data_IF_729913364112
#
_entry.id   IF_729913364112
#
_cell.length_a   1.000
_cell.length_b   1.000
_cell.length_c   1.000
_cell.angle_alpha   90.00
_cell.angle_beta   90.00
_cell.angle_gamma   90.00
#
_symmetry.space_group_name_H-M   'P 1'
#
loop_
_entity.id
_entity.type
_entity.pdbx_description
1 polymer ?
#
# COMPACT_ATOMS: atom_id res chain seq x y z
N UNK A 1 7.84 -24.39 -0.11
CA UNK A 1 8.51 -23.48 0.02
C UNK A 1 8.56 -23.10 1.84
N UNK A 2 9.59 -24.53 2.68
CA UNK A 2 9.86 -23.89 3.83
C UNK A 2 10.88 -24.03 4.47
N UNK A 3 12.01 -23.91 3.58
CA UNK A 3 13.77 -24.01 3.74
C UNK A 3 14.13 -22.10 4.50
N UNK A 4 14.77 -22.36 5.72
CA UNK A 4 14.89 -21.16 6.63
C UNK A 4 16.01 -20.44 5.56
N UNK A 5 16.60 -21.49 5.11
CA UNK A 5 18.01 -20.91 4.11
C UNK A 5 18.20 -20.71 2.62
N UNK A 6 18.20 -19.89 2.02
CA UNK A 6 18.59 -20.45 0.61
C UNK A 6 19.94 -20.21 0.14
N UNK A 7 20.83 -20.77 -0.61
CA UNK A 7 21.77 -20.60 -1.08
C UNK A 7 21.66 -21.03 -3.06
N UNK A 8 22.77 -20.17 -3.37
CA UNK A 8 23.34 -20.82 -4.68
C UNK A 8 24.64 -21.44 -4.61
N UNK A 9 24.87 -22.21 -6.04
CA UNK A 9 26.03 -22.56 -6.09
C UNK A 9 26.90 -21.81 -7.16
N UNK A 10 28.77 -21.73 -6.66
CA UNK A 10 29.43 -20.77 -7.07
C UNK A 10 30.36 -22.08 -7.53
N UNK A 11 30.55 -22.34 -9.39
CA UNK A 11 31.31 -23.29 -9.27
C UNK A 11 31.43 -24.70 -8.01
N UNK A 12 32.39 -25.58 -7.51
CA UNK A 12 31.56 -26.64 -6.81
C UNK A 12 31.54 -26.13 -4.92
N UNK A 13 31.44 -24.64 -4.91
CA UNK A 13 31.21 -24.73 -3.43
C UNK A 13 29.72 -24.03 -3.35
N UNK A 14 28.85 -24.06 -2.34
CA UNK A 14 27.76 -23.80 -1.71
C UNK A 14 27.88 -22.53 -0.66
N UNK A 15 26.88 -21.33 -1.05
CA UNK A 15 26.94 -19.47 -0.96
C UNK A 15 25.52 -19.54 -0.41
N UNK A 16 25.84 -18.64 0.94
CA UNK A 16 24.30 -18.66 1.48
C UNK A 16 23.63 -17.52 0.65
N UNK A 17 22.94 -17.34 0.95
CA UNK A 17 22.00 -15.81 -0.21
C UNK A 17 21.27 -15.12 0.69
N UNK A 18 20.22 -15.80 1.79
CA UNK A 18 19.53 -15.29 2.55
C UNK A 18 18.87 -16.35 3.80
N UNK A 19 18.69 -15.73 4.62
CA UNK A 19 17.97 -16.24 5.82
C UNK A 19 16.40 -15.79 6.21
N UNK A 20 15.42 -16.78 6.73
CA UNK A 20 14.26 -16.34 6.84
C UNK A 20 14.51 -16.75 8.45
N UNK A 21 14.32 -15.60 9.46
CA UNK A 21 14.31 -15.99 10.95
C UNK A 21 12.96 -15.47 11.09
N UNK A 22 11.67 -16.70 11.88
CA UNK A 22 10.78 -16.49 12.09
C UNK A 22 10.17 -17.19 13.04
N UNK A 23 11.04 -17.72 14.45
CA UNK A 23 10.60 -17.92 15.25
C UNK A 23 10.51 -19.72 15.12
N UNK A 24 11.23 -20.38 14.34
CA UNK A 24 11.19 -21.65 14.63
C UNK A 24 12.58 -22.93 14.71
N UNK A 25 13.42 -22.05 15.54
CA UNK A 25 14.11 -22.28 16.37
C UNK A 25 14.05 -22.05 17.40
N UNK A 26 14.27 -22.92 18.33
CA UNK A 26 14.45 -22.22 19.89
C UNK A 26 15.72 -21.63 20.54
N UNK A 27 16.83 -21.68 19.87
CA UNK A 27 18.03 -21.27 20.36
C UNK A 27 18.01 -19.97 19.70
N UNK A 28 17.35 -19.18 18.69
CA UNK A 28 17.69 -18.55 17.93
C UNK A 28 17.56 -16.85 18.66
N UNK A 29 18.78 -15.91 18.74
CA UNK A 29 19.03 -14.96 19.03
C UNK A 29 18.96 -13.61 18.16
N UNK A 30 17.72 -12.73 18.93
CA UNK A 30 18.03 -11.92 18.24
C UNK A 30 17.93 -10.17 18.61
N UNK A 31 19.27 -9.40 18.35
CA UNK A 31 19.19 -8.41 18.56
C UNK A 31 19.17 -7.33 17.83
N UNK A 32 18.23 -7.52 16.63
CA UNK A 32 18.32 -6.34 15.50
C UNK A 32 19.49 -6.18 14.36
N UNK A 33 20.85 -5.57 15.40
CA UNK A 33 22.15 -5.29 14.35
C UNK A 33 22.98 -6.64 14.47
N UNK A 34 23.01 -7.54 15.11
CA UNK A 34 23.51 -8.59 15.69
C UNK A 34 22.73 -9.70 16.27
N UNK A 35 22.97 -10.82 15.40
CA UNK A 35 21.90 -12.18 15.89
C UNK A 35 22.80 -12.77 15.88
N UNK A 36 22.16 -14.44 16.77
CA UNK A 36 22.67 -15.90 16.57
C UNK A 36 21.17 -16.61 15.89
N UNK A 37 21.84 -17.34 14.60
CA UNK A 37 20.84 -17.68 13.73
C UNK A 37 21.46 -19.14 13.81
N UNK A 38 19.95 -20.14 14.19
CA UNK A 38 20.40 -21.65 14.33
C UNK A 38 20.59 -22.09 12.92
N UNK A 39 21.22 -23.07 12.57
CA UNK A 39 21.09 -23.66 11.18
C UNK A 39 19.82 -24.74 11.26
N UNK A 40 19.98 -25.00 10.02
CA UNK A 40 19.16 -26.21 9.56
C UNK A 40 19.22 -27.62 10.28
N UNK A 41 18.13 -28.27 9.70
CA UNK A 41 18.23 -29.92 10.05
C UNK A 41 17.75 -30.01 11.26
N UNK A 42 16.99 -31.76 11.38
CA UNK A 42 16.62 -32.05 12.56
C UNK A 42 15.93 -31.68 13.48
N UNK A 43 15.32 -30.69 13.18
CA UNK A 43 13.69 -30.16 13.64
C UNK A 43 12.64 -30.28 13.20
N UNK A 44 11.85 -31.16 14.34
CA UNK A 44 10.52 -31.96 14.30
C UNK A 44 9.42 -30.40 13.80
N UNK A 45 8.69 -30.62 12.46
CA UNK A 45 7.86 -29.16 12.61
C UNK A 45 7.01 -29.63 13.43
N UNK A 46 6.34 -30.37 14.03
CA UNK A 46 5.32 -30.38 14.59
C UNK A 46 5.12 -29.64 15.76
N UNK A 47 6.41 -30.03 16.36
CA UNK A 47 6.34 -29.19 17.96
C UNK A 47 7.61 -28.44 18.16
N UNK A 48 8.45 -27.94 16.91
CA UNK A 48 9.70 -27.13 16.86
C UNK A 48 11.09 -27.41 17.40
N UNK A 49 11.06 -28.96 18.18
CA UNK A 49 11.97 -29.19 18.82
C UNK A 49 13.18 -29.95 18.11
N UNK A 50 14.34 -29.84 18.54
CA UNK A 50 15.10 -30.46 17.96
C UNK A 50 15.31 -32.03 18.43
N UNK A 51 15.39 -33.01 17.08
CA UNK A 51 15.43 -34.64 17.31
C UNK A 51 16.56 -35.11 16.79
N UNK A 52 17.69 -34.55 16.37
CA UNK A 52 18.97 -35.41 15.76
C UNK A 52 19.87 -34.16 15.55
N UNK A 53 21.23 -34.54 15.82
CA UNK A 53 22.23 -33.69 15.45
C UNK A 53 22.28 -33.14 13.80
N UNK A 54 22.69 -31.70 14.08
CA UNK A 54 23.14 -30.83 12.45
C UNK A 54 24.17 -31.33 11.86
N UNK A 55 23.99 -31.34 10.58
CA UNK A 55 25.02 -31.46 10.00
C UNK A 55 25.52 -30.61 9.02
N UNK A 56 27.15 -30.28 8.56
CA UNK A 56 27.32 -29.30 8.10
C UNK A 56 27.21 -29.44 6.66
N UNK A 57 25.81 -29.68 5.50
CA UNK A 57 25.50 -29.96 4.50
C UNK A 57 24.36 -28.92 3.95
N UNK A 58 24.07 -28.85 3.02
CA UNK A 58 23.05 -27.97 2.52
C UNK A 58 23.04 -26.25 2.76
N UNK A 59 22.06 -25.94 3.26
CA UNK A 59 22.02 -24.49 4.38
C UNK A 59 23.16 -24.29 4.94
N UNK A 60 23.74 -24.87 5.62
CA UNK A 60 24.66 -25.05 6.89
C UNK A 60 26.30 -24.76 6.32
N UNK A 61 25.91 -25.50 4.97
CA UNK A 61 27.44 -25.24 4.31
C UNK A 61 27.53 -24.42 3.49
N UNK A 62 26.49 -23.76 3.54
CA UNK A 62 26.33 -22.87 2.55
C UNK A 62 26.86 -21.54 3.53
N UNK A 63 26.19 -21.52 4.87
CA UNK A 63 26.53 -20.64 5.41
C UNK A 63 28.10 -20.74 6.37
N UNK A 64 28.58 -22.07 6.21
CA UNK A 64 30.29 -21.88 6.92
C UNK A 64 30.67 -21.57 5.51
N UNK A 65 30.42 -21.13 4.33
CA UNK A 65 31.16 -20.93 3.26
C UNK A 65 31.25 -19.46 3.14
N UNK A 66 29.93 -18.72 3.37
CA UNK A 66 29.75 -17.57 3.65
C UNK A 66 30.23 -16.73 4.64
N UNK A 67 30.80 -17.73 6.06
CA UNK A 67 31.68 -17.24 6.54
C UNK A 67 33.08 -17.16 5.94
N UNK A 68 33.65 -18.39 5.35
CA UNK A 68 34.84 -18.37 4.66
C UNK A 68 35.39 -17.18 3.77
N UNK A 69 34.47 -16.96 3.17
CA UNK A 69 34.29 -15.94 2.12
C UNK A 69 34.00 -14.92 1.86
N UNK A 70 33.36 -14.53 3.70
CA UNK A 70 33.07 -12.91 3.34
C UNK A 70 31.52 -12.67 2.89
N UNK A 71 30.80 -13.29 2.67
CA UNK A 71 29.86 -13.06 1.52
C UNK A 71 28.59 -12.85 2.27
N UNK A 72 28.15 -11.48 1.90
CA UNK A 72 26.64 -11.14 2.63
C UNK A 72 25.66 -11.79 2.55
N UNK A 73 24.82 -12.01 3.24
CA UNK A 73 23.60 -12.77 3.58
C UNK A 73 22.69 -11.84 3.47
N UNK A 74 21.45 -11.88 3.16
CA UNK A 74 20.07 -11.21 3.06
C UNK A 74 19.09 -11.70 4.69
N UNK A 75 19.05 -11.04 5.29
CA UNK A 75 17.72 -11.40 6.39
C UNK A 75 16.37 -10.69 6.35
N UNK A 76 15.65 -11.77 6.66
CA UNK A 76 14.17 -11.78 6.51
C UNK A 76 13.80 -12.16 7.64
N UNK A 77 13.15 -11.40 8.37
CA UNK A 77 12.64 -11.46 9.79
C UNK A 77 10.99 -11.64 9.60
N UNK A 78 10.19 -12.54 9.82
CA UNK A 78 8.70 -12.78 10.31
C UNK A 78 8.43 -12.64 11.59
N UNK A 79 6.79 -11.72 11.53
CA UNK A 79 6.58 -11.22 12.72
C UNK A 79 4.97 -11.49 12.84
N UNK A 80 4.52 -11.72 14.12
CA UNK A 80 3.05 -12.92 14.60
C UNK A 80 2.38 -11.91 14.94
N UNK A 81 3.41 -10.92 15.53
CA UNK A 81 1.99 -10.25 16.42
C UNK A 81 1.89 -8.70 15.99
N UNK A 82 1.68 -8.41 14.47
CA UNK A 82 0.70 -7.41 13.77
C UNK A 82 -0.33 -7.59 13.72
N UNK A 83 -1.24 -6.93 14.29
CA UNK A 83 -2.95 -7.26 14.23
C UNK A 83 -3.03 -6.62 12.77
N UNK A 84 -2.68 -7.80 11.81
CA UNK A 84 -3.58 -7.87 10.63
C UNK A 84 -5.05 -8.12 10.54
N UNK A 85 -6.00 -7.50 10.88
CA UNK A 85 -7.56 -8.14 10.55
C UNK A 85 -7.60 -8.32 8.92
N UNK A 86 -6.63 -7.58 8.34
CA UNK A 86 -7.07 -7.59 6.45
C UNK A 86 -6.24 -8.02 5.92
N UNK A 87 -4.91 -8.63 6.75
CA UNK A 87 -3.52 -9.62 5.78
C UNK A 87 -4.36 -10.98 5.63
N UNK A 88 -4.42 -11.81 4.44
CA UNK A 88 -4.27 -12.98 4.42
C UNK A 88 -2.96 -14.27 5.33
N UNK A 89 -2.51 -13.69 5.80
CA UNK A 89 -1.32 -14.06 6.57
C UNK A 89 -1.07 -13.35 7.81
N UNK A 90 -1.47 -14.30 8.68
CA UNK A 90 -1.32 -13.61 10.21
C UNK A 90 0.23 -13.25 10.51
N UNK A 91 1.03 -13.22 9.49
CA UNK A 91 2.76 -13.08 9.42
C UNK A 91 2.78 -12.29 8.53
N UNK A 92 3.51 -11.40 8.53
CA UNK A 92 4.86 -9.96 7.97
C UNK A 92 5.91 -10.90 8.01
N UNK A 93 6.19 -10.58 6.74
CA UNK A 93 7.88 -10.46 6.30
C UNK A 93 8.85 -9.26 5.97
N UNK A 94 9.55 -8.98 7.28
CA UNK A 94 10.54 -7.84 6.60
C UNK A 94 11.90 -7.86 6.13
N UNK A 95 11.99 -7.21 5.06
CA UNK A 95 13.53 -7.66 4.72
C UNK A 95 14.37 -6.52 5.49
N UNK A 96 15.56 -7.07 6.38
CA UNK A 96 16.27 -6.08 7.41
C UNK A 96 17.63 -6.22 6.72
N UNK A 97 18.08 -6.39 5.53
CA UNK A 97 19.26 -5.79 5.07
C UNK A 97 20.55 -7.02 5.31
N UNK A 98 21.68 -6.59 4.69
CA UNK A 98 22.86 -7.54 4.15
C UNK A 98 23.10 -7.61 5.95
N UNK A 99 23.85 -8.83 5.74
CA UNK A 99 24.35 -8.94 7.16
C UNK A 99 25.84 -10.33 7.04
N UNK A 100 27.01 -9.82 7.48
CA UNK A 100 27.89 -10.87 7.36
C UNK A 100 27.75 -11.72 8.85
N UNK A 101 28.26 -13.09 8.35
CA UNK A 101 28.57 -13.99 8.98
C UNK A 101 29.80 -13.78 9.79
N UNK A 102 30.13 -13.48 10.88
CA UNK A 102 31.19 -13.04 11.65
C UNK A 102 31.69 -14.43 12.25
N UNK A 103 30.89 -15.83 13.17
CA UNK A 103 31.52 -16.43 13.77
C UNK A 103 30.50 -17.44 13.66
N UNK A 104 30.81 -18.69 13.84
CA UNK A 104 29.93 -19.78 13.95
C UNK A 104 30.37 -20.97 15.17
N UNK A 105 29.65 -21.74 15.66
CA UNK A 105 29.65 -22.39 16.64
C UNK A 105 28.69 -23.87 16.59
N UNK A 106 29.46 -25.44 17.06
CA UNK A 106 28.44 -26.36 16.99
C UNK A 106 28.12 -26.79 18.55
N UNK A 107 27.36 -26.25 19.14
CA UNK A 107 26.72 -26.17 20.40
C UNK A 107 25.86 -27.69 20.91
N UNK A 108 25.65 -27.78 21.70
CA UNK A 108 24.21 -28.96 22.24
C UNK A 108 23.33 -27.60 22.42
N UNK A 109 21.81 -27.96 21.45
CA UNK A 109 21.09 -27.02 21.47
C UNK A 109 20.01 -27.47 22.74
N UNK A 110 19.02 -26.66 23.17
CA UNK A 110 18.32 -26.69 24.07
C UNK A 110 17.53 -28.24 24.52
N UNK A 111 16.99 -28.67 23.39
CA UNK A 111 16.67 -30.49 23.19
C UNK A 111 17.80 -31.28 23.27
N UNK A 112 19.35 -30.84 23.72
CA UNK A 112 20.35 -31.83 23.84
C UNK A 112 20.67 -32.63 22.57
N UNK A 113 20.60 -31.84 21.29
CA UNK A 113 21.12 -32.34 20.10
C UNK A 113 22.31 -31.52 19.60
N UNK A 114 23.61 -31.56 19.10
CA UNK A 114 24.27 -30.67 18.10
C UNK A 114 23.52 -29.83 17.28
N UNK A 115 23.57 -28.42 17.55
CA UNK A 115 22.93 -27.66 16.47
C UNK A 115 24.59 -26.24 16.09
N UNK A 116 24.35 -26.18 14.88
CA UNK A 116 25.29 -25.08 14.35
C UNK A 116 24.40 -23.46 14.91
N UNK A 117 25.29 -22.91 15.36
CA UNK A 117 25.00 -21.59 15.54
C UNK A 117 25.75 -20.35 14.57
N UNK A 118 25.12 -19.78 13.90
CA UNK A 118 26.06 -18.57 13.09
C UNK A 118 25.39 -16.90 13.75
N UNK A 119 26.88 -16.61 14.24
CA UNK A 119 26.81 -14.94 14.58
C UNK A 119 26.95 -14.01 13.23
N UNK A 120 25.71 -13.14 12.94
CA UNK A 120 25.63 -12.57 12.23
C UNK A 120 25.99 -11.03 12.74
N UNK A 121 26.14 -10.25 11.54
CA UNK A 121 26.65 -8.76 11.93
C UNK A 121 26.47 -8.14 10.76
N UNK A 122 25.63 -6.67 10.97
CA UNK A 122 24.69 -6.10 9.64
C UNK A 122 25.30 -4.96 9.30
N UNK A 123 25.87 -5.01 7.89
CA UNK A 123 26.73 -4.60 7.69
C UNK A 123 26.22 -2.69 7.60
N UNK A 124 27.23 -1.92 7.77
CA UNK A 124 26.60 -0.44 7.67
C UNK A 124 26.55 0.21 6.49
N UNK A 125 26.05 1.51 6.61
CA UNK A 125 25.54 2.27 6.12
C UNK A 125 23.90 1.48 5.21
N UNK A 126 23.30 1.23 5.45
CA UNK A 126 21.63 0.61 5.37
C UNK A 126 20.72 1.51 6.31
N UNK A 127 19.89 1.04 5.47
CA UNK A 127 18.48 1.82 6.16
C UNK A 127 17.96 1.52 6.98
N UNK A 128 17.63 1.89 7.52
CA UNK A 128 16.94 1.10 9.40
C UNK A 128 16.41 -0.02 8.88
N UNK A 129 16.37 -1.11 10.12
CA UNK A 129 15.63 -1.74 10.29
C UNK A 129 14.29 -2.23 9.84
N UNK A 130 13.77 -3.06 8.86
CA UNK A 130 12.27 -3.22 9.12
C UNK A 130 11.97 -3.97 10.56
N UNK A 131 12.02 -4.58 11.27
CA UNK A 131 11.79 -4.87 12.02
C UNK A 131 12.07 -4.18 13.11
N UNK A 132 12.69 -3.26 13.39
CA UNK A 132 12.15 -2.13 13.94
C UNK A 132 10.85 -1.22 14.06
N UNK A 133 10.58 -0.73 12.91
CA UNK A 133 9.45 -0.38 12.55
C UNK A 133 8.26 -1.35 12.92
N UNK A 134 8.35 -2.53 12.89
CA UNK A 134 7.17 -3.50 13.22
C UNK A 134 6.90 -3.46 14.91
N UNK A 135 8.40 -3.60 15.85
CA UNK A 135 8.21 -3.23 16.82
C UNK A 135 8.01 -2.33 17.53
N UNK A 136 7.99 -1.02 17.08
CA UNK A 136 7.78 0.24 17.11
C UNK A 136 6.03 0.55 17.01
N UNK A 137 5.60 0.07 16.37
CA UNK A 137 4.30 -0.18 15.73
C UNK A 137 3.61 -1.09 16.46
N UNK A 138 3.96 -2.19 16.98
CA UNK A 138 3.67 -3.26 18.24
C UNK A 138 3.88 -2.31 19.53
N UNK A 139 4.19 -1.71 19.97
CA UNK A 139 4.42 -0.62 20.88
C UNK A 139 3.48 0.51 21.17
N UNK A 140 3.34 1.10 20.05
CA UNK A 140 2.44 2.03 19.70
C UNK A 140 1.07 1.63 19.33
N UNK A 141 0.48 0.42 19.18
CA UNK A 141 -0.66 0.00 19.31
C UNK A 141 -0.95 -0.69 20.73
N UNK A 142 -0.30 -0.76 21.95
CA UNK A 142 -0.40 -1.16 22.84
C UNK A 142 -0.82 0.40 24.00
N UNK A 143 0.66 1.49 23.60
CA UNK A 143 0.52 2.73 24.26
C UNK A 143 0.87 4.05 23.30
N UNK A 144 -0.56 4.33 22.91
CA UNK A 144 -0.79 5.45 21.48
C UNK A 144 0.04 6.65 22.28
N UNK A 145 0.29 6.79 23.43
CA UNK A 145 0.97 8.09 24.28
C UNK A 145 2.39 8.52 24.18
N UNK A 146 3.15 7.00 23.37
CA UNK A 146 4.25 7.56 22.96
C UNK A 146 4.70 7.90 21.98
N UNK A 147 3.83 8.65 20.99
CA UNK A 147 3.91 9.29 19.72
C UNK A 147 4.41 10.70 20.49
N UNK A 148 5.03 11.41 20.00
CA UNK A 148 5.73 12.75 20.06
C UNK A 148 5.17 13.59 18.78
N UNK A 149 5.10 14.40 19.07
CA UNK A 149 4.92 15.57 18.40
C UNK A 149 3.39 15.62 17.65
N UNK A 150 2.19 15.39 18.12
CA UNK A 150 0.96 15.28 18.14
C UNK A 150 0.03 16.56 18.27
N UNK A 151 -0.12 16.98 16.98
CA UNK A 151 -1.01 18.52 17.29
C UNK A 151 -2.83 18.51 16.74
N UNK A 152 -2.78 17.51 16.26
CA UNK A 152 -4.52 17.30 16.03
C UNK A 152 -4.56 15.94 16.77
N UNK A 153 -5.43 15.32 17.28
CA UNK A 153 -5.76 13.59 17.96
C UNK A 153 -6.85 13.59 16.55
N UNK A 154 -7.79 13.69 15.99
CA UNK A 154 -8.31 13.83 15.02
C UNK A 154 -9.08 14.98 14.12
N UNK A 155 -8.38 14.90 12.59
CA UNK A 155 -8.80 16.17 11.92
C UNK A 155 -10.36 15.86 11.39
N UNK A 156 -10.56 14.93 11.19
CA UNK A 156 -12.10 14.44 11.08
C UNK A 156 -13.33 15.01 11.83
N UNK A 157 -12.57 15.00 12.89
CA UNK A 157 -13.85 15.61 14.01
C UNK A 157 -14.89 14.43 14.21
N UNK A 158 -14.24 13.34 14.01
CA UNK A 158 -15.52 12.16 14.20
C UNK A 158 -16.37 11.52 13.37
N UNK A 159 -16.11 11.87 11.92
CA UNK A 159 -16.83 11.75 10.26
C UNK A 159 -16.15 10.66 9.87
N UNK A 160 -14.76 10.31 10.05
CA UNK A 160 -14.66 9.02 9.72
C UNK A 160 -14.35 8.11 11.17
N UNK A 161 -14.18 6.46 10.47
CA UNK A 161 -14.81 5.06 11.35
C UNK A 161 -13.46 5.23 12.37
N UNK A 162 -12.29 5.55 11.47
CA UNK A 162 -11.00 6.23 12.71
C UNK A 162 -10.60 7.27 12.67
N UNK A 163 -9.88 7.87 13.81
CA UNK A 163 -9.70 9.26 13.91
C UNK A 163 -7.94 9.29 12.76
N UNK A 164 -8.42 10.49 12.41
CA UNK A 164 -7.03 11.04 11.75
C UNK A 164 -6.59 11.92 12.15
N UNK A 165 -5.49 11.38 12.59
CA UNK A 165 -4.67 12.30 13.46
C UNK A 165 -3.52 13.29 12.78
N UNK A 166 -2.89 14.43 13.26
CA UNK A 166 -1.64 15.04 12.46
C UNK A 166 -0.68 15.41 13.88
N UNK A 167 0.58 14.75 12.66
CA UNK A 167 1.91 15.36 13.60
C UNK A 167 2.63 15.77 13.20
N UNK A 168 3.41 16.87 13.92
CA UNK A 168 4.51 17.92 13.56
C UNK A 168 5.87 17.33 14.48
N UNK A 169 6.64 17.19 13.80
CA UNK A 169 7.63 16.35 14.38
C UNK A 169 9.33 17.37 13.70
N UNK A 170 8.63 17.97 12.81
CA UNK A 170 9.93 18.86 11.47
C UNK A 170 9.94 20.00 12.22
N UNK A 171 9.21 21.16 12.52
CA UNK A 171 8.59 22.62 12.40
C UNK A 171 7.75 22.92 13.87
N UNK A 172 7.40 23.74 13.97
CA UNK A 172 6.39 25.15 14.71
C UNK A 172 5.12 24.85 13.90
N UNK A 173 5.35 24.64 12.67
CA UNK A 173 3.88 25.00 11.37
C UNK A 173 2.44 24.03 11.89
N UNK A 174 1.56 24.76 12.13
CA UNK A 174 0.31 24.25 12.36
C UNK A 174 -0.32 23.85 10.95
N UNK A 175 -1.23 22.50 11.20
CA UNK A 175 -1.59 22.25 10.27
C UNK A 175 -2.96 23.21 9.08
N UNK A 176 -3.15 23.09 7.99
CA UNK A 176 -4.09 24.09 7.25
C UNK A 176 -5.30 24.53 7.62
N UNK A 177 -6.00 25.51 8.38
CA UNK A 177 -7.17 25.67 8.74
C UNK A 177 -8.14 26.15 8.29
N UNK A 178 -7.88 26.27 7.25
CA UNK A 178 -8.69 27.18 5.97
C UNK A 178 -9.74 26.18 5.70
N UNK A 179 -9.73 24.98 5.53
CA UNK A 179 -10.79 23.90 5.09
C UNK A 179 -11.58 23.21 5.88
N UNK A 180 -12.89 22.78 5.55
CA UNK A 180 -13.41 21.88 6.49
C UNK A 180 -13.35 20.45 5.72
N UNK A 181 -13.45 19.43 6.73
CA UNK A 181 -13.18 17.92 6.76
C UNK A 181 -14.52 17.55 5.86
N UNK A 182 -14.50 16.66 4.94
CA UNK A 182 -15.91 15.79 4.42
C UNK A 182 -15.24 14.88 4.01
N UNK A 183 -15.96 13.79 4.09
CA UNK A 183 -16.26 12.08 4.00
C UNK A 183 -17.39 12.16 2.44
N UNK A 184 -17.34 13.22 2.02
CA UNK A 184 -18.47 12.92 0.68
C UNK A 184 -18.21 14.13 0.00
N UNK A 185 -18.23 13.42 -1.20
CA UNK A 185 -18.24 14.87 -2.51
C UNK A 185 -19.53 15.49 -2.21
N UNK A 186 -19.33 16.66 -3.02
CA UNK A 186 -20.19 17.74 -3.03
C UNK A 186 -20.67 17.80 -4.18
N UNK A 187 -21.56 17.71 -4.96
CA UNK A 187 -22.30 18.12 -6.05
C UNK A 187 -22.86 19.12 -6.25
N UNK A 188 -22.32 19.76 -7.10
CA UNK A 188 -23.14 21.29 -7.26
C UNK A 188 -24.67 20.92 -8.00
N UNK A 189 -25.41 22.24 -7.62
CA UNK A 189 -26.90 22.19 -7.86
C UNK A 189 -27.07 22.47 -9.46
N UNK A 190 -28.37 21.47 -9.58
CA UNK A 190 -28.38 21.27 -10.46
C UNK A 190 -27.81 19.63 -11.25
N UNK A 191 -27.19 18.83 -11.04
CA UNK A 191 -26.72 18.41 -11.53
C UNK A 191 -27.27 17.01 -11.38
N UNK A 192 -27.98 15.95 -12.25
CA UNK A 192 -28.73 15.15 -11.92
C UNK A 192 -28.27 13.46 -12.82
N UNK A 193 -27.64 13.28 -11.61
CA UNK A 193 -27.08 11.46 -11.04
C UNK A 193 -28.12 10.79 -11.68
N UNK A 194 -27.48 9.36 -12.89
CA UNK A 194 -27.77 8.54 -13.43
C UNK A 194 -27.93 7.57 -12.07
N UNK A 195 -29.86 7.19 -12.33
CA UNK A 195 -30.00 6.48 -10.74
C UNK A 195 -29.49 5.19 -11.15
N UNK A 196 -28.67 4.20 -10.19
CA UNK A 196 -28.45 2.97 -10.25
C UNK A 196 -29.75 2.17 -10.21
N UNK A 197 -30.03 0.80 -11.05
CA UNK A 197 -30.63 -0.38 -11.15
C UNK A 197 -30.57 -1.16 -9.98
N UNK A 198 -29.12 -1.22 -9.22
CA UNK A 198 -29.30 -2.71 -8.03
C UNK A 198 -29.14 -3.86 -8.10
N UNK A 199 -29.08 -5.21 -7.42
CA UNK A 199 -29.31 -6.17 -7.28
C UNK A 199 -30.43 -6.74 -6.68
N UNK A 200 -30.52 -7.98 -7.07
CA UNK A 200 -31.86 -8.31 -6.27
C UNK A 200 -31.09 -9.94 -5.30
N UNK A 201 -29.38 -9.50 -5.49
CA UNK A 201 -28.79 -10.67 -4.56
C UNK A 201 -29.49 -10.64 -3.06
N UNK A 202 -29.31 -11.59 -2.01
CA UNK A 202 -29.29 -11.64 -0.88
C UNK A 202 -28.09 -12.50 0.00
N UNK A 203 -28.08 -12.04 1.25
CA UNK A 203 -26.45 -12.17 2.12
C UNK A 203 -25.27 -11.27 1.50
N UNK A 204 -24.10 -11.94 2.04
CA UNK A 204 -23.01 -10.98 1.87
C UNK A 204 -22.14 -11.41 1.00
N UNK A 205 -22.35 -11.83 0.22
CA UNK A 205 -21.59 -12.35 -1.05
C UNK A 205 -22.48 -11.93 -2.16
N UNK A 206 -22.52 -10.86 -2.95
CA UNK A 206 -22.67 -11.10 -4.81
C UNK A 206 -22.22 -12.38 -5.51
N UNK A 207 -22.86 -12.98 -6.24
CA UNK A 207 -21.46 -14.12 -6.99
C UNK A 207 -22.37 -14.05 -8.22
N UNK A 208 -22.02 -14.28 -9.56
CA UNK A 208 -22.59 -15.05 -10.51
C UNK A 208 -22.92 -16.61 -10.74
N UNK A 209 -22.57 -17.42 -9.64
CA UNK A 209 -22.85 -18.66 -9.82
C UNK A 209 -25.07 -18.88 -9.19
N UNK A 210 -25.61 -19.75 -9.90
CA UNK A 210 -26.87 -19.46 -9.84
C UNK A 210 -27.60 -18.45 -9.66
N UNK A 211 -27.13 -17.39 -9.32
CA UNK A 211 -28.23 -16.08 -10.01
C UNK A 211 -27.15 -14.85 -10.73
N UNK A 212 -27.62 -14.48 -11.78
CA UNK A 212 -26.78 -13.78 -12.58
C UNK A 212 -26.82 -12.05 -11.54
N UNK A 213 -26.04 -12.00 -11.21
CA UNK A 213 -26.33 -10.73 -10.67
C UNK A 213 -25.57 -9.39 -11.57
N UNK A 214 -26.44 -8.24 -11.33
CA UNK A 214 -26.66 -7.29 -11.88
C UNK A 214 -24.75 -6.63 -11.74
N UNK A 215 -24.58 -6.40 -10.48
CA UNK A 215 -23.49 -5.46 -10.27
C UNK A 215 -22.11 -6.14 -10.71
N UNK A 216 -22.17 -7.98 -10.66
CA UNK A 216 -21.45 -8.70 -11.11
C UNK A 216 -21.09 -8.40 -12.79
N UNK A 217 -22.36 -8.58 -13.49
CA UNK A 217 -22.49 -8.91 -15.14
C UNK A 217 -21.75 -7.30 -15.46
N UNK A 218 -21.53 -6.26 -14.70
CA UNK A 218 -21.15 -4.50 -14.51
C UNK A 218 -19.42 -4.73 -14.73
N UNK A 219 -19.00 -5.36 -13.72
CA UNK A 219 -17.33 -5.96 -13.54
C UNK A 219 -17.10 -6.82 -14.89
N UNK A 220 -17.72 -7.13 -15.83
CA UNK A 220 -17.00 -7.91 -16.79
C UNK A 220 -17.34 -9.16 -17.08
N UNK A 221 -18.84 -9.67 -15.79
CA UNK A 221 -19.12 -10.70 -15.46
C UNK A 221 -18.77 -11.86 -15.14
N UNK A 222 -17.63 -12.38 -14.91
CA UNK A 222 -16.69 -13.39 -14.60
C UNK A 222 -16.08 -13.35 -13.10
N UNK A 223 -16.55 -12.21 -12.80
CA UNK A 223 -16.08 -12.59 -11.11
C UNK A 223 -16.04 -10.70 -10.62
N UNK A 224 -16.01 -10.89 -9.35
CA UNK A 224 -16.13 -9.57 -8.14
C UNK A 224 -14.77 -9.35 -8.66
N UNK A 225 -14.32 -7.51 -8.24
CA UNK A 225 -13.46 -6.46 -8.22
C UNK A 225 -12.23 -7.42 -7.37
N UNK A 226 -12.93 -6.93 -6.12
CA UNK A 226 -12.52 -7.75 -5.04
C UNK A 226 -12.42 -9.24 -4.38
N UNK A 227 -11.17 -9.19 -3.97
CA UNK A 227 -11.38 -10.75 -3.59
C UNK A 227 -11.66 -11.03 -2.07
N UNK A 228 -11.99 -11.54 -0.81
CA UNK A 228 -12.70 -12.20 0.27
C UNK A 228 -12.18 -11.39 1.36
N UNK A 229 -10.94 -10.22 1.54
CA UNK A 229 -10.85 -9.51 2.29
C UNK A 229 -10.91 -7.94 1.94
N UNK A 230 -11.68 -7.55 0.34
CA UNK A 230 -11.97 -6.72 -0.22
C UNK A 230 -10.78 -5.80 -0.48
N UNK A 231 -9.65 -6.77 -1.00
CA UNK A 231 -8.41 -6.20 -1.72
C UNK A 231 -8.93 -5.92 -3.33
N UNK A 232 -8.38 -4.79 -4.60
CA UNK A 232 -9.08 -4.97 -5.75
C UNK A 232 -7.78 -6.14 -6.19
N UNK A 233 -8.39 -6.60 -7.11
CA UNK A 233 -7.81 -7.68 -7.43
C UNK A 233 -6.52 -7.27 -9.11
N UNK A 234 -7.22 -6.35 -9.23
CA UNK A 234 -6.91 -5.82 -10.56
C UNK A 234 -7.45 -4.21 -10.87
N UNK A 235 -6.37 -3.32 -11.68
CA UNK A 235 -7.02 -1.72 -11.76
C UNK A 235 -7.98 -2.82 -13.06
N UNK A 236 -8.62 -1.89 -12.98
CA UNK A 236 -9.76 -1.39 -14.11
C UNK A 236 -10.15 -0.57 -14.77
N UNK A 237 -10.90 0.17 -16.00
CA UNK A 237 -11.35 1.44 -16.18
C UNK A 237 -12.12 2.03 -14.95
N UNK A 238 -13.40 1.16 -14.46
CA UNK A 238 -14.37 1.67 -13.78
C UNK A 238 -14.64 0.25 -12.62
N UNK A 239 -14.88 0.10 -11.37
CA UNK A 239 -15.80 -0.47 -10.22
C UNK A 239 -16.65 -0.54 -10.17
N UNK A 240 -17.23 -0.99 -10.29
CA UNK A 240 -18.63 -1.27 -9.91
C UNK A 240 -19.19 -1.72 -8.77
N UNK A 241 -19.62 -1.18 -7.62
CA UNK A 241 -19.77 -1.66 -6.36
C UNK A 241 -21.24 -1.81 -6.23
N UNK A 242 -22.03 -2.72 -5.32
CA UNK A 242 -23.22 -2.42 -5.12
C UNK A 242 -23.78 -1.12 -4.57
N UNK A 243 -24.46 -0.37 -4.48
CA UNK A 243 -25.33 0.33 -4.13
C UNK A 243 -26.32 0.58 -3.42
N UNK A 244 -27.03 1.42 -2.53
CA UNK A 244 -28.30 1.34 -1.75
C UNK A 244 -29.29 0.71 -2.34
N UNK A 245 -29.46 0.94 -3.57
CA UNK A 245 -30.85 0.13 -4.38
C UNK A 245 -30.30 -1.71 -4.21
N UNK A 246 -29.50 -2.25 -4.16
CA UNK A 246 -29.15 -3.26 -3.94
C UNK A 246 -29.77 -4.24 -2.57
N UNK A 247 -29.97 -5.06 -2.89
CA UNK A 247 -30.74 -6.14 -1.69
C UNK A 247 -29.60 -6.45 -0.93
N UNK A 248 -29.04 -6.90 -1.74
CA UNK A 248 -27.16 -7.44 -1.09
C UNK A 248 -27.02 -6.97 0.64
N UNK A 249 -26.77 -7.37 1.36
CA UNK A 249 -26.26 -7.12 3.05
C UNK A 249 -25.14 -6.33 2.68
N UNK A 250 -25.14 -4.96 4.08
CA UNK A 250 -23.92 -4.02 3.63
C UNK A 250 -22.58 -4.60 4.16
N UNK A 251 -22.40 -5.74 4.89
CA UNK A 251 -21.47 -6.61 4.60
C UNK A 251 -20.83 -7.29 3.09
N UNK A 252 -22.01 -6.93 2.38
CA UNK A 252 -21.49 -7.46 0.49
C UNK A 252 -20.21 -7.28 0.57
N UNK A 253 -19.02 -8.51 0.18
CA UNK A 253 -18.16 -8.51 -0.80
C UNK A 253 -17.88 -7.23 -1.17
N UNK A 254 -18.95 -6.45 -2.20
CA UNK A 254 -18.81 -5.93 -3.51
C UNK A 254 -19.21 -4.59 -2.69
N UNK A 255 -19.31 -4.18 -1.49
CA UNK A 255 -19.14 -3.22 -1.07
C UNK A 255 -17.85 -2.93 0.07
N UNK A 256 -16.87 -2.35 -0.37
CA UNK A 256 -15.48 -2.12 -0.23
C UNK A 256 -15.55 -0.42 0.06
N UNK A 257 -15.33 0.90 -0.93
CA UNK A 257 -15.30 1.92 -0.60
C UNK A 257 -16.07 2.68 -0.17
N UNK A 258 -17.30 1.91 -0.23
CA UNK A 258 -18.18 3.06 0.29
C UNK A 258 -17.68 2.77 1.79
N UNK A 259 -17.36 1.89 2.38
CA UNK A 259 -17.87 1.68 3.88
C UNK A 259 -16.21 2.96 4.68
N UNK A 260 -15.56 3.33 4.27
CA UNK A 260 -14.82 4.61 4.76
C UNK A 260 -13.85 4.28 5.14
N UNK A 261 -12.75 4.81 5.49
CA UNK A 261 -11.39 4.17 5.84
C UNK A 261 -11.36 3.24 6.56
N UNK A 262 -10.32 1.99 6.35
CA UNK A 262 -10.10 0.91 6.75
C UNK A 262 -8.49 0.65 7.53
N UNK A 263 -7.84 2.01 7.28
CA UNK A 263 -6.31 1.51 7.90
C UNK A 263 -5.65 3.03 8.47
N UNK A 264 -5.55 2.79 10.02
CA UNK A 264 -4.88 4.04 10.54
C UNK A 264 -4.37 5.25 9.75
N UNK A 265 -4.84 6.40 8.97
CA UNK A 265 -4.01 7.36 8.57
C UNK A 265 -3.54 8.10 9.70
N UNK A 266 -2.22 9.02 9.16
CA UNK A 266 -1.93 10.32 10.07
C UNK A 266 -1.04 11.11 8.76
N UNK A 267 -2.15 12.17 9.27
CA UNK A 267 -0.78 13.42 8.52
C UNK A 267 0.30 13.76 9.33
N UNK A 268 1.20 14.07 8.52
CA UNK A 268 2.69 14.15 9.40
C UNK A 268 3.44 15.26 7.89
N UNK A 269 4.14 16.00 9.43
CA UNK A 269 4.99 17.13 8.22
C UNK A 269 6.17 16.84 7.98
N UNK A 270 6.64 16.93 6.68
CA UNK A 270 7.83 16.55 6.06
C UNK A 270 8.45 17.95 5.75
N UNK A 271 9.99 18.01 5.59
CA UNK A 271 10.79 18.58 5.34
C UNK A 271 10.89 19.53 4.20
N UNK A 272 10.56 19.06 2.97
CA UNK A 272 10.37 19.71 2.03
C UNK A 272 9.29 19.78 0.68
N UNK A 273 8.05 18.45 1.28
CA UNK A 273 6.58 18.66 0.42
C UNK A 273 5.80 19.18 1.22
N UNK A 274 5.48 19.81 2.27
CA UNK A 274 4.62 20.07 2.97
C UNK A 274 4.02 19.06 3.91
N UNK A 275 2.73 18.90 3.97
CA UNK A 275 2.16 18.08 4.69
C UNK A 275 2.07 16.78 3.97
N UNK A 276 2.33 15.48 4.71
CA UNK A 276 1.94 14.47 3.63
C UNK A 276 1.28 12.90 4.55
N UNK A 277 0.90 12.06 4.17
CA UNK A 277 -0.19 10.91 4.75
C UNK A 277 0.89 9.60 4.65
N UNK A 278 0.58 9.04 5.71
CA UNK A 278 1.31 7.67 6.05
C UNK A 278 0.12 6.80 6.95
N UNK A 279 0.46 5.39 6.66
CA UNK A 279 -0.48 5.05 7.72
C UNK A 279 0.25 3.90 9.01
N UNK A 280 -0.28 3.62 10.21
CA UNK A 280 0.72 2.59 11.12
C UNK A 280 0.43 0.91 11.05
N UNK A 281 -0.54 1.29 9.88
CA UNK A 281 -1.23 -0.41 9.54
C UNK A 281 0.16 -0.87 8.19
N UNK A 282 -0.12 -1.64 7.99
CA UNK A 282 0.34 -2.44 6.93
C UNK A 282 -0.38 -2.84 6.31
N UNK A 283 -0.58 -2.37 4.37
CA UNK A 283 -1.22 -1.96 3.80
C UNK A 283 -1.17 -3.28 2.52
N UNK A 284 -1.57 -3.91 2.62
CA UNK A 284 -1.52 -5.23 1.48
C UNK A 284 -1.56 -4.66 0.25
N UNK A 285 -1.10 -5.28 -1.30
CA UNK A 285 -1.39 -4.57 -2.32
C UNK A 285 -3.49 -5.09 -3.01
N UNK A 286 -3.32 -3.89 -3.54
CA UNK A 286 -5.06 -3.59 -3.78
C UNK A 286 -5.81 -3.28 -2.52
N UNK A 287 -5.45 -2.96 -1.24
CA UNK A 287 -5.88 -2.36 -0.02
C UNK A 287 -6.34 -1.23 -0.71
N UNK A 288 -7.96 -0.79 -0.41
CA UNK A 288 -8.52 0.40 -0.54
C UNK A 288 -7.91 1.64 0.58
N UNK A 289 -6.98 2.49 0.10
CA UNK A 289 -6.61 3.67 1.07
C UNK A 289 -8.18 4.95 1.92
N UNK A 290 -8.82 5.37 0.65
CA UNK A 290 -9.13 7.11 0.60
C UNK A 290 -9.58 7.42 -0.59
N UNK A 291 -10.51 8.10 -0.20
CA UNK A 291 -11.38 8.48 -0.91
C UNK A 291 -10.81 10.09 -1.70
N UNK A 292 -10.67 10.66 -2.98
CA UNK A 292 -10.38 12.36 -3.27
C UNK A 292 -11.90 12.88 -3.23
N UNK A 293 -11.97 13.40 -1.78
CA UNK A 293 -13.49 14.35 -1.97
C UNK A 293 -12.99 15.69 -1.67
N UNK A 294 -14.11 15.96 -2.16
CA UNK A 294 -14.17 17.95 -2.20
C UNK A 294 -15.71 18.07 -3.12
N UNK A 295 -15.09 19.54 -3.87
CA UNK A 295 -16.48 19.76 -4.92
C UNK A 295 -16.21 19.52 -6.06
N UNK A 296 -17.26 19.17 -6.28
CA UNK A 296 -17.37 18.76 -7.99
C UNK A 296 -17.48 20.28 -8.64
N UNK A 297 -17.05 20.65 -9.75
CA UNK A 297 -16.77 21.94 -10.45
C UNK A 297 -16.56 21.57 -11.64
N UNK A 298 -16.96 22.41 -12.67
CA UNK A 298 -16.49 22.47 -14.24
C UNK A 298 -15.23 22.29 -14.20
N UNK A 299 -14.42 22.33 -15.54
CA UNK A 299 -13.17 22.52 -15.81
C UNK A 299 -13.25 24.03 -15.76
N UNK A 300 -13.99 24.34 -16.42
CA UNK A 300 -14.21 25.73 -17.08
C UNK A 300 -13.73 26.83 -15.94
N UNK A 301 -14.10 26.65 -15.01
CA UNK A 301 -14.81 27.52 -13.50
C UNK A 301 -13.41 27.13 -12.95
N UNK A 302 -12.77 25.76 -13.08
CA UNK A 302 -11.22 25.55 -12.41
C UNK A 302 -10.31 25.98 -12.85
N UNK A 303 -10.14 26.09 -14.02
CA UNK A 303 -9.17 26.82 -14.89
C UNK A 303 -9.15 28.24 -14.54
N UNK A 304 -10.32 29.08 -14.29
CA UNK A 304 -10.21 30.70 -13.48
C UNK A 304 -9.50 30.41 -12.15
N UNK A 305 -9.27 29.38 -11.21
CA UNK A 305 -9.10 29.62 -10.30
C UNK A 305 -7.08 30.06 -10.13
N UNK A 306 -6.64 30.63 -8.94
CA UNK A 306 -4.97 31.21 -8.86
C UNK A 306 -4.81 29.99 -8.23
N UNK A 307 -5.37 29.27 -7.28
CA UNK A 307 -4.56 27.67 -6.67
C UNK A 307 -5.26 26.78 -7.16
N UNK A 308 -4.23 25.70 -7.57
CA UNK A 308 -4.22 24.63 -8.17
C UNK A 308 -3.66 23.61 -7.74
N UNK A 309 -3.26 23.68 -6.78
CA UNK A 309 -2.67 22.33 -5.44
C UNK A 309 -3.44 21.47 -4.83
N UNK A 310 -5.70 21.49 -5.05
CA UNK A 310 -5.80 20.84 -4.51
C UNK A 310 -6.89 20.45 -5.42
N UNK A 311 -6.68 20.56 -6.67
CA UNK A 311 -7.30 20.11 -8.05
C UNK A 311 -7.17 18.81 -8.80
N UNK A 312 -7.94 18.14 -8.73
CA UNK A 312 -8.12 16.50 -9.43
C UNK A 312 -9.18 16.67 -10.93
N UNK A 313 -8.47 16.53 -11.61
CA UNK A 313 -8.93 16.44 -13.37
C UNK A 313 -9.67 14.40 -13.39
N UNK A 314 -10.95 14.86 -13.49
CA UNK A 314 -11.59 14.02 -13.63
C UNK A 314 -11.96 13.32 -15.32
N UNK A 315 -10.70 12.72 -15.63
CA UNK A 315 -10.24 12.27 -16.89
C UNK A 315 -10.37 11.05 -16.88
N UNK A 316 -11.82 10.51 -17.03
CA UNK A 316 -12.38 8.91 -17.49
C UNK A 316 -11.55 8.22 -18.76
N UNK A 317 -11.63 9.31 -20.09
CA UNK A 317 -11.36 8.64 -21.43
C UNK A 317 -9.80 9.17 -21.65
N UNK A 318 -8.97 9.56 -20.81
CA UNK A 318 -7.72 9.42 -20.97
C UNK A 318 -7.32 8.63 -20.71
N UNK A 319 -7.22 7.72 -21.18
CA UNK A 319 -6.30 6.28 -21.45
C UNK A 319 -4.50 6.97 -21.15
N UNK A 320 -4.45 6.84 -20.01
CA UNK A 320 -2.93 6.54 -19.65
C UNK A 320 -2.95 4.96 -19.41
N UNK A 321 -2.68 4.18 -20.02
CA UNK A 321 -2.25 2.58 -19.34
C UNK A 321 -1.01 2.77 -17.98
N UNK A 322 -0.55 3.34 -18.39
CA UNK A 322 0.38 4.12 -16.68
C UNK A 322 -0.62 4.83 -15.42
N UNK A 323 -1.67 5.58 -15.53
CA UNK A 323 -2.24 6.01 -14.40
C UNK A 323 -2.70 4.95 -13.62
N UNK A 324 -3.51 4.40 -14.72
CA UNK A 324 -4.84 3.11 -13.73
C UNK A 324 -3.28 1.73 -13.66
N UNK A 325 -2.12 1.98 -13.48
CA UNK A 325 -1.74 0.63 -13.20
C UNK A 325 -1.70 -0.63 -14.27
N UNK A 326 -2.21 0.12 -15.67
CA UNK A 326 -2.37 -1.37 -16.95
C UNK A 326 -1.35 -1.19 -17.67
N UNK A 327 -0.81 -2.27 -17.25
CA UNK A 327 0.46 -2.09 -18.37
C UNK A 327 0.47 -3.11 -19.44
N UNK A 328 -0.35 -3.06 -20.72
CA UNK A 328 -0.80 -3.78 -22.12
C UNK A 328 -0.67 -5.25 -22.15
N UNK A 329 0.73 -5.48 -21.73
CA UNK A 329 0.88 -6.95 -21.45
C UNK A 329 0.50 -7.90 -20.47
N UNK A 330 -0.09 -7.59 -19.62
CA UNK A 330 -0.46 -8.27 -18.64
C UNK A 330 -2.20 -8.54 -18.76
N UNK A 331 -2.55 -8.19 -19.45
CA UNK A 331 -3.82 -8.04 -19.94
C UNK A 331 -4.73 -8.79 -21.11
N UNK A 332 -4.19 -9.02 -22.18
CA UNK A 332 -4.80 -9.60 -23.24
C UNK A 332 -3.88 -10.89 -24.09
N UNK A 333 -4.27 -11.82 -23.60
CA UNK A 333 -3.89 -13.26 -24.34
C UNK A 333 -5.34 -13.52 -25.23
N UNK A 334 -5.53 -12.64 -26.16
CA UNK A 334 -6.49 -13.19 -26.84
C UNK A 334 -6.92 -11.67 -27.76
N UNK A 335 -7.07 -11.82 -29.34
CA UNK A 335 -7.48 -10.72 -30.61
C UNK A 335 -8.63 -9.90 -29.91
N UNK A 336 -8.44 -8.36 -29.55
CA UNK A 336 -9.81 -8.02 -29.47
C UNK A 336 -8.96 -6.31 -30.47
N UNK A 337 -9.29 -6.29 -31.89
CA UNK A 337 -8.48 -5.16 -32.65
C UNK A 337 -9.61 -4.28 -33.08
N UNK A 338 -11.14 -4.51 -31.98
CA UNK A 338 -12.09 -4.01 -32.39
C UNK A 338 -12.66 -2.75 -31.13
N UNK A 339 -11.79 -2.47 -30.48
CA UNK A 339 -11.98 -1.04 -29.92
C UNK A 339 -11.70 0.36 -30.21
N UNK A 340 -12.67 1.18 -30.41
CA UNK A 340 -12.37 2.60 -31.60
C UNK A 340 -11.58 3.20 -30.74
N UNK A 341 -10.71 4.59 -31.41
CA UNK A 341 -10.02 5.23 -30.63
C UNK A 341 -10.48 5.40 -29.82
N UNK A 342 -10.50 6.08 -28.59
CA UNK A 342 -10.90 6.99 -27.57
C UNK A 342 -10.76 8.14 -27.83
N UNK A 343 -12.04 9.38 -28.26
CA UNK A 343 -11.99 10.85 -29.15
C UNK A 343 -11.29 11.38 -27.45
N UNK A 344 -10.15 11.95 -27.74
CA UNK A 344 -9.55 12.95 -26.68
C UNK A 344 -10.50 13.93 -26.64
N UNK A 345 -11.54 14.18 -25.43
CA UNK A 345 -12.20 14.98 -24.57
C UNK A 345 -11.58 15.85 -23.95
N UNK A 346 -11.33 16.76 -23.36
CA UNK A 346 -11.02 17.55 -22.07
C UNK A 346 -12.35 17.03 -20.55
N UNK A 347 -11.75 16.70 -19.82
CA UNK A 347 -11.83 16.43 -18.66
C UNK A 347 -13.44 17.53 -18.41
N UNK A 348 -14.39 17.25 -18.20
CA UNK A 348 -15.84 18.48 -18.15
C UNK A 348 -15.64 18.49 -17.07
N UNK A 349 -15.62 17.29 -15.85
CA UNK A 349 -15.55 17.76 -14.25
C UNK A 349 -13.91 17.79 -13.50
N UNK A 350 -13.82 18.71 -12.22
CA UNK A 350 -12.73 18.33 -11.65
C UNK A 350 -12.97 18.00 -9.78
N UNK A 351 -12.55 17.53 -9.24
CA UNK A 351 -12.80 17.86 -7.98
C UNK A 351 -11.75 18.85 -7.19
N UNK A 352 -12.80 20.13 -6.21
CA UNK A 352 -11.65 20.81 -6.08
C UNK A 352 -11.89 20.20 -4.45
N UNK A 353 -10.49 19.91 -3.68
CA UNK A 353 -10.08 19.58 -1.97
C UNK A 353 -9.94 20.78 -1.58
N UNK A 354 -9.77 22.33 -2.32
CA UNK A 354 -9.34 23.33 -1.11
C UNK A 354 -9.90 24.12 0.06
N UNK A 355 -11.44 23.82 -0.25
CA UNK A 355 -12.06 24.44 0.91
C UNK A 355 -12.99 23.06 1.68
N UNK A 356 -13.40 22.05 0.98
CA UNK A 356 -13.66 20.71 1.19
C UNK A 356 -13.18 19.65 0.52
N UNK A 357 -12.98 19.03 1.56
CA UNK A 357 -11.71 17.51 1.42
C UNK A 357 -11.53 16.59 2.44
N UNK A 358 -11.23 15.21 2.58
CA UNK A 358 -10.88 14.42 3.49
C UNK A 358 -9.48 14.27 3.16
N UNK A 359 -8.93 13.68 3.97
CA UNK A 359 -7.35 13.10 3.93
C UNK A 359 -6.75 13.08 3.10
N UNK A 360 -7.29 12.51 1.96
CA UNK A 360 -6.89 12.53 0.67
C UNK A 360 -6.04 13.49 -0.19
N UNK A 361 -6.27 15.33 0.22
CA UNK A 361 -6.03 15.86 -0.49
C UNK A 361 -4.54 16.35 0.09
N UNK A 362 -3.94 15.70 1.39
CA UNK A 362 -2.50 15.80 1.68
C UNK A 362 -1.68 14.16 1.10
N UNK A 363 -2.27 13.49 0.36
CA UNK A 363 -1.30 12.30 -0.15
C UNK A 363 -0.52 13.24 -0.93
N UNK A 364 0.59 12.53 -1.37
CA UNK A 364 2.02 13.45 -2.10
C UNK A 364 1.84 12.68 -3.27
N UNK A 365 2.51 14.01 -4.31
CA UNK A 365 3.09 13.23 -5.65
C UNK A 365 4.61 12.23 -5.34
N UNK A 366 4.58 11.14 -5.91
CA UNK A 366 5.68 10.30 -6.41
C UNK A 366 5.76 10.18 -8.18
N UNK A 367 6.90 10.02 -8.47
CA UNK A 367 7.51 9.53 -9.78
C UNK A 367 7.13 7.97 -9.73
N UNK A 368 7.60 7.31 -8.35
CA UNK A 368 7.66 5.82 -8.75
C UNK A 368 6.42 5.77 -6.91
N UNK A 369 5.15 5.94 -7.21
CA UNK A 369 4.25 6.08 -6.20
C UNK A 369 3.88 4.64 -5.79
N UNK A 370 3.36 4.55 -4.35
CA UNK A 370 2.85 3.32 -4.06
C UNK A 370 1.62 3.05 -4.26
N UNK A 371 0.49 4.46 -4.14
CA UNK A 371 -0.86 4.71 -4.73
C UNK A 371 -1.36 4.54 -6.05
N UNK A 372 -2.09 3.96 -6.35
CA UNK A 372 -2.99 4.24 -7.77
C UNK A 372 -4.02 4.59 -7.62
N UNK A 373 -4.51 5.36 -8.81
CA UNK A 373 -6.31 5.91 -8.20
C UNK A 373 -7.07 4.77 -9.05
N UNK A 374 -8.26 4.57 -8.61
CA UNK A 374 -9.38 3.60 -9.31
C UNK A 374 -10.68 4.55 -9.39
N UNK A 375 -11.38 4.44 -10.92
CA UNK A 375 -12.54 4.93 -10.57
C UNK A 375 -13.99 4.04 -10.22
N UNK A 376 -14.56 4.27 -9.09
CA UNK A 376 -15.56 3.57 -8.48
C UNK A 376 -17.14 3.92 -8.69
N UNK A 377 -17.89 3.61 -8.83
CA UNK A 377 -19.40 3.80 -8.97
C UNK A 377 -20.10 2.92 -8.06
N UNK A 378 -20.59 3.17 -7.02
CA UNK A 378 -21.85 2.57 -6.22
C UNK A 378 -23.26 3.35 -6.13
N UNK A 379 -23.26 4.65 -6.06
CA UNK A 379 -24.82 5.32 -5.60
C UNK A 379 -25.32 5.81 -7.21
N UNK A 380 -24.64 5.80 -7.85
CA UNK A 380 -25.16 6.37 -9.52
C UNK A 380 -24.52 5.43 -10.71
N UNK A 381 -25.16 5.86 -11.56
CA UNK A 381 -24.08 5.38 -13.11
C UNK A 381 -23.57 6.14 -13.81
N UNK A 382 -23.42 7.48 -13.56
CA UNK A 382 -22.50 8.23 -14.49
C UNK A 382 -21.08 8.39 -14.48
N UNK A 383 -20.70 8.06 -15.75
CA UNK A 383 -19.26 7.73 -15.70
C UNK A 383 -18.39 8.72 -16.04
N UNK A 384 -19.05 10.02 -16.14
CA UNK A 384 -18.88 11.11 -15.98
C UNK A 384 -18.19 11.97 -14.66
N UNK A 385 -18.55 11.52 -13.85
CA UNK A 385 -18.56 11.81 -12.67
C UNK A 385 -18.21 10.26 -11.58
N UNK A 386 -16.96 9.46 -11.09
CA UNK A 386 -16.83 8.34 -11.02
C UNK A 386 -16.33 9.04 -9.14
N UNK A 387 -16.38 7.76 -8.39
CA UNK A 387 -15.53 8.55 -7.35
C UNK A 387 -14.11 7.92 -7.02
N UNK A 388 -13.69 8.61 -7.17
CA UNK A 388 -11.68 8.79 -7.04
C UNK A 388 -11.44 7.81 -5.97
N UNK A 389 -10.77 7.08 -6.03
CA UNK A 389 -10.84 6.03 -4.66
C UNK A 389 -9.17 5.77 -4.92
N UNK A 390 -8.39 5.84 -4.10
CA UNK A 390 -6.69 5.38 -3.94
C UNK A 390 -6.65 4.23 -3.53
N UNK A 391 -6.12 3.33 -4.11
CA UNK A 391 -5.61 1.70 -3.75
C UNK A 391 -4.48 1.54 -3.54
N UNK A 392 -3.40 0.70 -2.86
CA UNK A 392 -2.44 0.26 -2.49
C UNK A 392 -2.35 -0.42 -3.73
N UNK A 393 -1.09 0.11 -4.78
CA UNK A 393 -0.37 -0.87 -5.83
C UNK A 393 0.41 -1.36 -5.61
N UNK A 394 1.24 -1.70 -4.22
CA UNK A 394 1.95 -2.93 -3.63
C UNK A 394 2.07 -2.82 -2.16
N UNK A 395 2.31 -3.85 -1.97
CA UNK A 395 2.32 -4.01 -0.31
C UNK A 395 2.86 -2.99 0.58
N UNK A 396 2.42 -1.99 1.61
CA UNK A 396 2.90 -0.82 2.14
C UNK A 396 3.40 -1.05 3.54
N UNK A 397 4.65 -0.47 3.83
CA UNK A 397 5.15 -1.05 4.96
C UNK A 397 4.01 0.16 6.02
N UNK A 398 4.26 -0.35 7.41
CA UNK A 398 3.87 0.76 8.02
C UNK A 398 4.89 2.04 8.04
N UNK A 399 4.37 3.43 8.37
CA UNK A 399 4.95 4.71 8.91
C UNK A 399 5.75 5.06 7.08
N UNK A 400 5.48 3.87 5.86
CA UNK A 400 5.73 4.36 4.90
C UNK A 400 5.00 5.98 4.22
N UNK A 401 5.53 6.98 3.95
CA UNK A 401 4.71 7.91 2.90
C UNK A 401 3.46 7.12 1.95
N UNK A 402 2.21 7.64 1.87
CA UNK A 402 1.54 7.47 0.57
C UNK A 402 1.32 7.89 -0.28
N UNK A 403 1.39 7.69 -1.55
CA UNK A 403 1.97 8.71 -2.83
C UNK A 403 1.43 8.03 -3.75
N UNK A 404 0.79 8.87 -4.81
CA UNK A 404 0.33 8.90 -6.24
C UNK A 404 0.86 9.33 -6.85
N UNK A 405 0.98 9.11 -9.04
CA UNK A 405 1.00 9.96 -9.51
C UNK A 405 0.37 11.07 -9.99
N UNK A 406 0.85 12.38 -9.73
CA UNK A 406 -0.38 13.40 -10.10
C UNK A 406 -0.80 13.34 -11.16
N UNK A 407 -0.14 12.62 -12.38
CA UNK A 407 -0.32 12.82 -14.09
C UNK A 407 -0.03 13.90 -14.36
N UNK A 408 0.43 15.44 -14.03
CA UNK A 408 0.66 16.12 -14.70
C UNK A 408 1.90 16.09 -16.01
N UNK A 409 1.73 16.63 -16.87
CA UNK A 409 2.71 16.67 -18.46
C UNK A 409 3.31 17.67 -17.88
N UNK A 410 4.63 17.65 -18.70
CA UNK A 410 5.60 18.46 -18.89
C UNK A 410 5.04 19.97 -19.10
N UNK A 411 5.00 21.17 -18.64
CA UNK A 411 4.68 22.25 -19.06
C UNK A 411 3.48 22.37 -19.52
N UNK A 412 2.71 21.49 -18.91
CA UNK A 412 1.36 21.63 -19.02
C UNK A 412 0.04 22.78 -18.36
N UNK A 413 0.96 23.53 -17.16
CA UNK A 413 -0.03 24.02 -16.08
C UNK A 413 0.92 25.58 -16.24
N UNK A 414 -0.28 26.71 -16.73
CA UNK A 414 -0.28 27.82 -17.05
C UNK A 414 -0.71 28.93 -15.88
N UNK A 415 -0.19 30.43 -15.69
CA UNK A 415 -0.72 31.12 -15.09
C UNK A 415 -1.97 31.53 -15.72
N UNK A 416 -2.87 32.83 -14.35
CA UNK A 416 -3.62 33.64 -14.99
C UNK A 416 -3.04 34.29 -16.29
N UNK A 417 -1.97 34.68 -16.44
CA UNK A 417 -1.50 35.61 -17.53
C UNK A 417 -0.83 34.94 -18.63
N UNK A 418 -1.15 33.25 -18.44
CA UNK A 418 -0.73 32.23 -19.36
C UNK A 418 1.05 32.16 -19.93
N UNK A 419 1.60 32.50 -18.51
CA UNK A 419 3.37 31.83 -18.38
C UNK A 419 2.86 30.77 -18.01
N UNK A 420 3.78 29.74 -18.31
CA UNK A 420 4.15 28.44 -18.30
C UNK A 420 4.64 28.49 -16.89
N UNK A 421 3.84 27.84 -16.08
CA UNK A 421 4.34 27.65 -13.90
C UNK A 421 5.63 26.39 -14.18
N UNK A 422 6.25 26.38 -13.38
CA UNK A 422 7.29 25.05 -13.52
C UNK A 422 7.51 24.78 -11.76
N UNK A 423 7.20 23.88 -11.09
CA UNK A 423 7.50 23.19 -9.72
C UNK A 423 7.69 22.10 -9.70
N UNK A 424 9.36 22.23 -9.02
CA UNK A 424 10.19 21.08 -8.85
C UNK A 424 9.44 19.83 -8.00
N UNK A 425 10.12 18.75 -8.43
CA UNK A 425 9.45 17.45 -7.77
C UNK A 425 10.46 17.06 -6.97
N UNK A 426 10.00 17.12 -5.82
CA UNK A 426 11.08 16.00 -4.61
C UNK A 426 10.20 15.09 -3.43
N UNK A 427 10.17 14.21 -4.62
CA UNK A 427 9.17 12.99 -4.24
C UNK A 427 10.90 11.97 -3.58
N UNK A 428 12.13 12.34 -3.79
CA UNK A 428 13.33 11.82 -3.50
C UNK A 428 13.79 10.21 -4.13
N UNK A 429 12.66 9.83 -5.14
CA UNK A 429 12.76 8.66 -6.04
C UNK A 429 14.53 8.82 -6.78
N UNK A 430 15.17 7.59 -7.06
CA UNK A 430 16.09 7.48 -8.17
C UNK A 430 15.70 8.13 -9.55
N UNK A 431 14.47 7.47 -9.84
CA UNK A 431 13.52 7.34 -11.35
C UNK A 431 13.01 9.41 -11.28
N UNK A 432 13.46 9.76 -10.40
CA UNK A 432 12.63 11.10 -10.12
C UNK A 432 12.87 12.04 -11.48
N UNK A 433 10.97 12.44 -12.33
CA UNK A 433 11.38 13.03 -13.69
C UNK A 433 11.60 14.74 -12.88
N UNK A 434 11.98 14.85 -11.85
CA UNK A 434 12.60 16.32 -11.01
C UNK A 434 11.81 17.67 -11.29
N UNK A 435 10.89 17.39 -12.11
CA UNK A 435 9.46 17.94 -12.16
C UNK A 435 8.25 17.96 -12.12
N UNK A 436 7.40 18.58 -10.87
CA UNK A 436 6.04 18.24 -10.69
C UNK A 436 5.24 18.41 -12.09
N UNK A 437 5.60 19.75 -12.50
CA UNK A 437 4.77 20.20 -13.97
C UNK A 437 5.84 21.42 -14.33
#
# INVERSE_FOLDING_TARGET
MQAGIAYTEVGQEKIGCSIVASGGYEDDEDHGETMIYTGHGGNNKADRRQVKDQKPEGGNLALLNSLKYKQPVRVIRGHSDIPTSQSPSKKIYSYDGLYQVVDQSLELGASGFKVFKFKLERLPNQRELGSRLVSFVGKLNKAPSIRTGVVIEDLSGGQEPIPVSVVNTVDDTRPPSSFEYTTKLRYPKGVSLRSSTGCSCKGDSCHSVGHRCSCVLKNSGKMLPYNQYGHLIRAVPAVYECGSRCKCSLECHNRVCQKGLRYRLEIFKTEKKGWAVRSWDFIPSGGFVCEYTGVIMDTKTADELDDDDYLFNLDFKQGNEARWGVQRSDVFDSDDSDMPPLKLSSPKYVIDASKFGGVARFVNHSCTPNLFVQCVLYDHGDLDLPHVMLFAGSDISPFQELTYDYGYALNSVYDSHGNLKKKDCHCGTRSCRKRLY
#
